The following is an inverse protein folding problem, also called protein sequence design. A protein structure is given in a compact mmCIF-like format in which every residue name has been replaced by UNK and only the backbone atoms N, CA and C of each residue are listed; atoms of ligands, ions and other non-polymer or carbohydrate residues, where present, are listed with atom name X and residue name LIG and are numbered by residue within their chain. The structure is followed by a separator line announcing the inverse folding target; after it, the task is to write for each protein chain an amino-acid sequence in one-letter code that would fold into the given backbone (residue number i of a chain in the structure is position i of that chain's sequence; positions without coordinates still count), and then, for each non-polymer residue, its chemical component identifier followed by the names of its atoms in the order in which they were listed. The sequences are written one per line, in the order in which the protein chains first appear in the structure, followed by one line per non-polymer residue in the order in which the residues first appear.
data_IF_767604961085
#
_entry.id   IF_767604961085
#
_cell.length_a   1.000
_cell.length_b   1.000
_cell.length_c   1.000
_cell.angle_alpha   90.00
_cell.angle_beta   90.00
_cell.angle_gamma   90.00
#
_symmetry.space_group_name_H-M   'P 1'
#
loop_
_entity.id
_entity.type
_entity.pdbx_description
1 polymer ?
#
# COMPACT_ATOMS: atom_id res chain seq x y z
N UNK A 1 34.62 20.01 24.63
CA UNK A 1 33.71 20.46 23.77
C UNK A 1 32.94 20.50 22.52
N UNK A 2 32.61 19.25 22.06
CA UNK A 2 32.49 19.67 20.71
C UNK A 2 31.32 19.77 20.01
N UNK A 3 31.39 20.98 19.25
CA UNK A 3 29.65 21.55 18.81
C UNK A 3 29.67 21.05 17.38
N UNK A 4 29.19 20.09 17.36
CA UNK A 4 28.12 19.38 15.84
C UNK A 4 27.69 20.94 14.93
N UNK A 5 28.37 21.20 13.78
CA UNK A 5 27.71 21.86 12.77
C UNK A 5 26.95 21.04 12.19
N UNK A 6 25.84 21.62 11.94
CA UNK A 6 24.27 20.96 11.21
C UNK A 6 24.77 21.90 9.94
N UNK A 7 25.00 20.96 9.19
CA UNK A 7 24.86 21.13 7.94
C UNK A 7 23.61 21.61 7.31
N UNK A 8 23.69 22.63 6.47
CA UNK A 8 22.25 23.50 6.17
C UNK A 8 21.79 23.41 4.63
N UNK A 9 20.67 23.18 4.52
CA UNK A 9 20.65 22.77 3.05
C UNK A 9 21.39 23.35 1.90
N UNK A 10 21.74 24.67 2.08
CA UNK A 10 22.73 25.91 1.32
C UNK A 10 24.15 24.97 1.17
N UNK A 11 24.28 24.11 2.62
CA UNK A 11 25.89 23.55 2.14
C UNK A 11 25.70 22.11 1.56
N UNK A 12 24.46 21.38 1.21
CA UNK A 12 24.09 20.40 0.82
C UNK A 12 24.14 20.75 -1.29
N UNK A 13 23.40 21.57 -1.51
CA UNK A 13 23.77 22.14 -2.64
C UNK A 13 24.88 22.18 -3.23
N UNK A 14 25.95 23.46 -2.85
CA UNK A 14 27.26 23.49 -2.78
C UNK A 14 28.16 22.59 -3.22
N UNK A 15 28.28 21.31 -2.12
CA UNK A 15 28.75 19.85 -2.73
C UNK A 15 28.05 19.34 -3.91
N UNK A 16 26.91 19.06 -4.32
CA UNK A 16 26.70 18.63 -5.22
C UNK A 16 27.00 19.48 -6.90
N UNK A 17 27.48 20.99 -6.38
CA UNK A 17 27.80 21.43 -7.74
C UNK A 17 29.45 21.63 -8.39
N UNK A 18 30.02 20.63 -7.27
CA UNK A 18 31.68 20.24 -7.60
C UNK A 18 31.70 18.84 -8.11
N UNK A 19 30.47 18.20 -7.97
CA UNK A 19 30.96 16.71 -8.78
C UNK A 19 30.76 16.80 -9.91
N UNK A 20 29.98 17.59 -11.00
CA UNK A 20 29.57 17.59 -12.34
C UNK A 20 30.65 18.06 -13.10
N UNK A 21 31.83 17.98 -13.29
CA UNK A 21 33.23 18.57 -13.96
C UNK A 21 33.97 17.38 -14.20
N UNK A 22 33.91 16.23 -14.22
CA UNK A 22 35.43 15.45 -13.88
C UNK A 22 34.48 13.42 -15.06
N UNK A 23 34.03 13.76 -16.45
CA UNK A 23 33.85 12.40 -16.84
C UNK A 23 33.84 12.93 -18.43
N UNK A 24 34.88 12.98 -18.98
CA UNK A 24 35.20 13.07 -20.56
C UNK A 24 36.01 11.57 -20.40
N UNK A 25 35.53 10.50 -21.52
CA UNK A 25 36.34 9.59 -21.48
C UNK A 25 35.87 8.13 -21.02
N UNK A 26 35.60 7.81 -21.77
CA UNK A 26 35.30 6.21 -21.58
C UNK A 26 34.13 5.37 -22.53
N UNK A 27 35.39 4.55 -23.49
CA UNK A 27 34.39 4.09 -24.69
C UNK A 27 33.34 3.03 -24.22
N UNK A 28 32.44 3.12 -24.80
CA UNK A 28 31.09 2.22 -24.89
C UNK A 28 31.13 0.72 -25.02
N UNK A 29 30.81 0.34 -24.07
CA UNK A 29 30.70 -0.81 -23.50
C UNK A 29 29.36 -1.10 -23.49
N UNK A 30 28.82 -1.93 -24.50
CA UNK A 30 27.43 -2.13 -24.68
C UNK A 30 26.49 -2.74 -23.04
N UNK A 31 26.68 -2.27 -22.24
CA UNK A 31 26.06 -2.76 -21.05
C UNK A 31 24.27 -3.21 -21.29
N UNK A 32 24.63 -4.35 -21.28
CA UNK A 32 23.27 -4.92 -20.61
C UNK A 32 22.29 -4.35 -19.73
N UNK A 33 20.76 -3.80 -19.97
CA UNK A 33 20.08 -2.92 -18.76
C UNK A 33 19.77 -4.37 -17.78
N UNK A 34 20.43 -3.43 -16.48
CA UNK A 34 20.42 -4.45 -15.41
C UNK A 34 18.37 -4.67 -15.56
N UNK A 35 18.13 -6.08 -15.67
CA UNK A 35 17.20 -6.20 -15.70
C UNK A 35 16.31 -5.87 -14.17
N UNK A 36 15.13 -5.06 -14.09
CA UNK A 36 14.89 -4.29 -12.92
C UNK A 36 14.32 -5.30 -11.90
N UNK A 37 15.55 -5.22 -10.76
CA UNK A 37 15.19 -5.98 -9.17
C UNK A 37 14.34 -5.22 -9.04
N UNK A 38 13.20 -6.04 -8.53
CA UNK A 38 12.12 -5.86 -7.70
C UNK A 38 12.38 -4.49 -6.39
N UNK A 39 12.39 -3.84 -6.25
CA UNK A 39 12.83 -3.19 -5.26
C UNK A 39 12.11 -3.32 -4.18
N UNK A 40 12.62 -4.51 -2.89
CA UNK A 40 11.76 -4.66 -1.88
C UNK A 40 11.67 -3.54 -1.35
N UNK A 41 9.87 -3.33 -1.57
CA UNK A 41 9.28 -2.32 -0.24
C UNK A 41 9.79 -2.34 0.94
N UNK A 42 10.08 -0.97 1.08
CA UNK A 42 10.45 -1.20 2.75
C UNK A 42 8.65 -0.78 3.36
N UNK A 43 8.36 -1.44 4.77
CA UNK A 43 7.95 -1.38 5.40
C UNK A 43 6.60 0.22 5.18
N UNK A 44 7.53 0.94 5.30
CA UNK A 44 6.90 2.44 5.43
C UNK A 44 6.06 2.94 3.49
N UNK A 45 6.96 1.61 2.35
CA UNK A 45 6.18 2.28 1.11
C UNK A 45 4.80 1.03 0.74
N UNK A 46 4.32 0.91 1.39
CA UNK A 46 2.73 -0.41 1.61
C UNK A 46 1.81 0.65 2.20
N UNK A 47 0.94 0.12 1.76
CA UNK A 47 -0.20 1.21 1.55
C UNK A 47 -1.72 -0.17 2.47
N UNK A 48 -1.56 -0.26 3.98
CA UNK A 48 -2.81 -1.21 4.59
C UNK A 48 -4.08 -0.98 4.10
N UNK A 49 -4.88 -1.44 3.63
CA UNK A 49 -6.11 -1.07 2.90
C UNK A 49 -6.66 -2.19 3.59
N UNK A 50 -8.18 -1.36 4.11
CA UNK A 50 -9.76 -2.47 4.48
C UNK A 50 -10.34 -2.11 3.81
N UNK A 51 -11.64 -3.30 3.80
CA UNK A 51 -12.78 -3.17 2.74
C UNK A 51 -14.00 -3.08 3.69
N UNK A 52 -14.49 -2.17 3.86
CA UNK A 52 -16.43 -2.20 4.64
C UNK A 52 -17.67 -2.53 3.77
N UNK A 53 -18.54 -3.54 3.62
CA UNK A 53 -18.96 -4.08 2.67
C UNK A 53 -18.49 -4.72 1.45
N UNK A 54 -18.83 -5.80 1.46
CA UNK A 54 -17.96 -7.05 0.64
C UNK A 54 -19.74 -7.28 -0.07
N UNK A 55 -20.26 -6.08 -0.76
CA UNK A 55 -20.89 -6.56 -1.95
C UNK A 55 -20.42 -6.95 -3.38
N UNK A 56 -20.92 -6.58 -4.59
CA UNK A 56 -20.47 -6.64 -5.50
C UNK A 56 -19.50 -5.75 -6.08
N UNK A 57 -19.98 -4.69 -5.95
CA UNK A 57 -18.95 -3.56 -5.80
C UNK A 57 -17.62 -3.55 -5.44
N UNK A 58 -17.64 -4.19 -4.31
CA UNK A 58 -16.23 -4.25 -3.29
C UNK A 58 -15.40 -5.22 -4.65
N UNK A 59 -16.26 -6.46 -4.81
CA UNK A 59 -15.76 -7.40 -5.50
C UNK A 59 -14.65 -6.95 -6.84
N UNK A 60 -15.50 -5.94 -7.86
CA UNK A 60 -14.89 -4.97 -8.76
C UNK A 60 -13.67 -4.39 -8.33
N UNK A 61 -14.34 -3.40 -7.67
CA UNK A 61 -13.22 -3.21 -7.04
C UNK A 61 -11.58 -3.50 -6.20
N UNK A 62 -11.98 -4.42 -5.20
CA UNK A 62 -10.96 -5.63 -4.75
C UNK A 62 -9.95 -5.81 -6.21
N UNK A 63 -10.68 -6.57 -7.24
CA UNK A 63 -10.17 -6.82 -8.57
C UNK A 63 -8.73 -5.98 -8.71
N UNK A 64 -9.14 -4.49 -9.00
CA UNK A 64 -7.92 -3.09 -9.48
C UNK A 64 -6.99 -3.03 -7.88
N UNK A 65 -7.28 -2.66 -6.69
CA UNK A 65 -6.81 -2.57 -5.58
C UNK A 65 -5.36 -3.63 -5.43
N UNK A 66 -5.84 -5.30 -5.78
CA UNK A 66 -5.03 -6.18 -5.75
C UNK A 66 -4.20 -6.25 -6.75
N UNK A 67 -4.08 -5.21 -7.91
CA UNK A 67 -3.04 -5.03 -9.15
C UNK A 67 -2.07 -4.08 -8.64
N UNK A 68 -2.23 -2.97 -8.04
CA UNK A 68 -1.62 -1.94 -7.64
C UNK A 68 -0.23 -2.16 -6.85
N UNK A 69 0.87 -1.74 -7.13
CA UNK A 69 2.05 -1.87 -6.62
C UNK A 69 2.29 -0.57 -5.72
N UNK A 70 2.14 -1.45 -3.89
CA UNK A 70 2.60 -0.78 -2.61
C UNK A 70 1.27 -0.79 -1.92
N UNK A 71 0.13 -1.24 -2.44
CA UNK A 71 -0.98 -1.39 -1.82
C UNK A 71 -1.36 -3.44 -0.96
N UNK A 72 -1.47 -3.31 -0.27
CA UNK A 72 -2.10 -4.52 0.72
C UNK A 72 -3.50 -4.45 1.25
N UNK A 73 -4.23 -5.41 0.68
CA UNK A 73 -5.13 -5.37 0.92
C UNK A 73 -5.59 -6.40 2.64
N UNK A 74 -5.64 -5.90 3.77
CA UNK A 74 -5.30 -6.72 4.97
C UNK A 74 -6.87 -6.91 6.03
N UNK A 75 -7.87 -6.28 5.48
CA UNK A 75 -8.84 -6.53 6.73
C UNK A 75 -10.12 -6.54 5.36
N UNK A 76 -11.70 -6.99 5.71
CA UNK A 76 -12.74 -7.23 4.92
C UNK A 76 -13.94 -7.12 6.32
N UNK A 77 -14.67 -6.20 5.99
CA UNK A 77 -15.76 -6.27 6.73
C UNK A 77 -17.26 -6.41 6.00
N UNK A 78 -18.26 -7.41 6.62
CA UNK A 78 -19.65 -7.00 5.95
C UNK A 78 -20.35 -8.12 7.02
N UNK A 79 -21.67 -7.55 7.49
CA UNK A 79 -21.99 -8.29 8.21
C UNK A 79 -22.59 -9.92 7.82
N UNK A 80 -22.72 -10.25 6.81
CA UNK A 80 -23.01 -11.70 6.32
C UNK A 80 -21.48 -12.36 6.43
N UNK A 81 -21.21 -13.20 6.92
CA UNK A 81 -19.94 -14.25 6.69
C UNK A 81 -20.13 -14.70 4.88
N UNK A 82 -20.93 -15.43 4.52
CA UNK A 82 -21.25 -15.30 3.17
C UNK A 82 -20.05 -14.22 2.16
N UNK A 83 -20.36 -13.39 2.46
CA UNK A 83 -19.44 -12.15 1.66
C UNK A 83 -18.52 -12.01 2.03
N UNK A 84 -17.86 -12.48 3.86
CA UNK A 84 -16.74 -12.29 3.93
C UNK A 84 -15.60 -13.74 3.39
N UNK A 85 -16.50 -14.80 3.64
CA UNK A 85 -15.65 -16.30 3.41
C UNK A 85 -15.22 -15.95 1.77
N UNK A 86 -16.34 -15.38 0.70
CA UNK A 86 -16.36 -14.69 -0.61
C UNK A 86 -14.94 -13.70 -0.74
N UNK A 87 -14.97 -12.60 -0.01
CA UNK A 87 -13.22 -11.96 -0.16
C UNK A 87 -12.25 -12.56 0.17
N UNK A 88 -12.42 -13.43 1.37
CA UNK A 88 -10.91 -14.36 2.11
C UNK A 88 -10.88 -14.87 0.55
N UNK A 89 -11.50 -15.72 0.16
CA UNK A 89 -11.29 -16.39 -0.71
C UNK A 89 -10.35 -15.91 -1.97
N UNK A 90 -11.00 -14.89 -2.46
CA UNK A 90 -10.52 -14.15 -3.56
C UNK A 90 -9.22 -13.07 -3.55
N UNK A 91 -9.10 -12.92 -2.18
CA UNK A 91 -7.91 -11.98 -2.07
C UNK A 91 -6.86 -13.42 -1.70
N UNK A 92 -7.02 -14.29 -0.75
CA UNK A 92 -6.17 -15.77 -0.80
C UNK A 92 -5.77 -16.32 -2.61
N UNK A 93 -6.71 -16.53 -3.48
CA UNK A 93 -6.33 -16.95 -4.70
C UNK A 93 -5.89 -15.75 -5.05
N UNK A 94 -5.68 -14.88 -5.49
CA UNK A 94 -5.12 -13.73 -6.47
C UNK A 94 -3.31 -14.00 -5.70
N UNK A 95 -3.28 -13.94 -4.00
CA UNK A 95 -1.73 -14.22 -3.68
C UNK A 95 -1.46 -15.26 -3.97
N UNK A 96 -2.13 -16.36 -4.26
CA UNK A 96 -1.29 -18.14 -4.43
C UNK A 96 -1.41 -17.61 -5.77
N UNK A 97 -1.37 -17.69 -6.28
CA UNK A 97 -1.17 -16.84 -8.55
C UNK A 97 -0.09 -16.58 -8.52
N UNK A 98 0.30 -15.32 -7.61
CA UNK A 98 1.01 -14.57 -7.41
C UNK A 98 2.57 -14.91 -6.90
N UNK A 99 2.65 -15.90 -5.54
CA UNK A 99 3.44 -16.45 -4.71
C UNK A 99 3.81 -15.47 -3.99
N UNK A 100 2.84 -14.75 -3.43
CA UNK A 100 3.00 -14.06 -2.04
C UNK A 100 2.04 -14.77 -0.78
N UNK A 101 2.24 -14.71 0.32
CA UNK A 101 1.70 -14.52 1.50
C UNK A 101 0.95 -13.84 1.71
N UNK A 102 -0.45 -13.98 1.66
CA UNK A 102 -1.07 -12.89 2.87
C UNK A 102 -2.10 -13.69 3.50
N UNK A 103 -2.53 -12.75 5.29
CA UNK A 103 -3.45 -12.66 5.73
C UNK A 103 -4.50 -11.60 5.45
N UNK A 104 -5.39 -12.01 5.24
CA UNK A 104 -7.21 -10.54 5.51
C UNK A 104 -7.58 -11.67 6.37
N UNK A 105 -7.54 -10.52 7.51
CA UNK A 105 -8.71 -10.60 8.68
C UNK A 105 -9.99 -10.54 8.24
N UNK A 106 -11.03 -11.10 9.07
CA UNK A 106 -12.28 -10.63 8.13
C UNK A 106 -13.15 -9.81 9.40
N UNK A 107 -14.15 -9.35 9.64
CA UNK A 107 -15.09 -8.33 10.76
C UNK A 107 -16.39 -8.18 10.23
N UNK A 108 -16.93 -8.42 11.19
CA UNK A 108 -18.30 -8.31 11.48
C UNK A 108 -19.13 -6.48 11.34
N UNK A 109 -18.43 -5.91 12.67
CA UNK A 109 -18.31 -5.22 13.13
C UNK A 109 -17.19 -4.05 12.15
N UNK A 110 -17.84 -2.93 11.24
CA UNK A 110 -16.44 -2.41 11.02
C UNK A 110 -16.01 -0.98 12.09
N UNK A 111 -16.02 -0.88 13.09
CA UNK A 111 -15.34 -0.02 14.10
C UNK A 111 -14.18 -1.35 14.49
N UNK A 112 -14.54 -2.19 14.50
CA UNK A 112 -12.97 -3.15 14.85
C UNK A 112 -12.31 -2.50 13.74
N UNK A 113 -12.62 -2.69 12.85
CA UNK A 113 -11.62 -3.00 11.41
C UNK A 113 -11.01 -1.33 11.29
N UNK A 114 -11.69 -0.73 11.79
CA UNK A 114 -10.99 0.95 12.08
C UNK A 114 -10.41 1.13 13.02
N UNK A 115 -10.34 0.21 14.03
CA UNK A 115 -9.51 0.20 15.36
C UNK A 115 -8.05 0.02 15.21
N UNK A 116 -7.59 -0.99 14.00
CA UNK A 116 -6.33 -1.31 13.37
C UNK A 116 -5.65 -0.25 13.10
N UNK A 117 -4.69 -0.04 13.50
CA UNK A 117 -3.54 0.80 13.69
C UNK A 117 -2.13 0.54 11.97
N UNK A 118 -3.16 -0.65 11.70
CA UNK A 118 -2.11 -0.95 10.51
C UNK A 118 -3.03 -0.99 9.10
N UNK A 119 -4.46 -0.12 9.37
CA UNK A 119 -4.84 0.18 7.97
C UNK A 119 -5.10 1.53 7.93
N UNK A 120 -4.39 1.95 6.84
CA UNK A 120 -4.03 3.65 6.38
C UNK A 120 -5.30 4.20 5.57
N UNK A 121 -5.87 3.46 5.16
CA UNK A 121 -7.05 3.38 4.45
C UNK A 121 -8.00 2.32 4.40
N UNK A 122 -9.05 3.21 3.95
CA UNK A 122 -10.39 1.89 3.83
C UNK A 122 -11.45 2.16 2.17
N UNK A 123 -12.11 1.40 1.84
CA UNK A 123 -12.99 1.51 0.76
C UNK A 123 -14.46 0.81 1.18
N UNK A 124 -14.94 1.90 1.01
CA UNK A 124 -16.40 1.87 1.39
C UNK A 124 -17.36 1.54 0.43
N UNK A 125 -17.82 0.00 0.50
CA UNK A 125 -18.93 -0.30 -0.63
C UNK A 125 -20.24 -0.67 -0.14
N UNK A 126 -20.71 -0.03 0.96
CA UNK A 126 -21.99 0.05 1.47
C UNK A 126 -23.15 0.07 0.82
N UNK A 127 -24.63 0.08 1.65
CA UNK A 127 -25.62 0.55 0.74
C UNK A 127 -25.78 1.89 1.49
N UNK A 128 -26.40 2.79 0.78
CA UNK A 128 -26.69 4.65 0.68
C UNK A 128 -26.80 4.64 2.38
N UNK A 129 -27.82 4.30 2.86
CA UNK A 129 -28.12 4.50 4.45
C UNK A 129 -27.36 4.36 5.32
N UNK A 130 -26.28 3.52 4.90
CA UNK A 130 -24.88 3.20 5.89
C UNK A 130 -23.57 3.92 5.65
N UNK A 131 -23.13 4.08 4.32
CA UNK A 131 -22.95 4.64 3.51
C UNK A 131 -21.79 5.95 4.50
N UNK A 132 -22.73 6.79 4.50
CA UNK A 132 -22.09 8.35 4.90
C UNK A 132 -21.90 8.26 6.35
N UNK A 133 -22.63 7.19 7.53
CA UNK A 133 -22.52 6.91 8.97
C UNK A 133 -20.97 6.21 8.90
N UNK A 134 -20.46 5.65 8.00
CA UNK A 134 -19.66 4.82 7.90
C UNK A 134 -18.14 5.72 7.57
N UNK A 135 -18.29 6.27 6.76
CA UNK A 135 -17.32 7.34 6.26
C UNK A 135 -16.74 8.53 6.90
N UNK A 136 -17.89 9.37 7.85
CA UNK A 136 -18.13 9.95 8.75
C UNK A 136 -16.99 9.48 9.94
N UNK A 137 -17.13 7.99 10.26
CA UNK A 137 -16.62 7.29 11.44
C UNK A 137 -15.48 7.26 11.12
N UNK A 138 -15.07 7.04 9.45
CA UNK A 138 -13.55 6.57 9.13
C UNK A 138 -12.68 7.76 9.11
N UNK A 139 -12.95 8.66 9.21
CA UNK A 139 -12.62 10.25 9.04
C UNK A 139 -12.17 10.77 10.64
N UNK A 140 -12.57 9.69 11.72
CA UNK A 140 -12.44 10.09 13.04
C UNK A 140 -11.48 9.98 13.52
#
# INVERSE_FOLDING_TARGET
MNEKSKLTRRDFLKVSALGAAGAVLMPSALAAAPKSAKKKSSANDTIGIGFIGLGQQAMHLLAGFLTIDGVRVLAGCDVYDVKRARFEKRVKKYHAEHGQKCKVDLYEDYQDLLARDDIDAVVIATPDHQHALIAIAACR
#
